data_IF_541947119157
#
_entry.id   IF_541947119157
#
_cell.length_a   1.000
_cell.length_b   1.000
_cell.length_c   1.000
_cell.angle_alpha   90.00
_cell.angle_beta   90.00
_cell.angle_gamma   90.00
#
_symmetry.space_group_name_H-M   'P 1'
#
loop_
_entity.id
_entity.type
_entity.pdbx_description
1 polymer ?
#
# COMPACT_ATOMS: atom_id res chain seq x y z
N UNK A 1 3.13 11.01 -0.08
CA UNK A 1 3.56 10.82 1.08
C UNK A 1 4.81 11.37 0.58
N UNK A 2 5.11 11.24 -0.76
CA UNK A 2 6.98 11.54 -1.47
C UNK A 2 7.51 13.14 -0.93
N UNK A 3 6.20 14.06 -0.68
CA UNK A 3 6.65 15.06 0.28
C UNK A 3 7.16 15.06 1.54
N UNK A 4 6.55 14.19 2.35
CA UNK A 4 6.83 14.00 3.56
C UNK A 4 8.38 13.02 3.73
N UNK A 5 8.53 12.21 3.27
CA UNK A 5 9.50 11.63 2.93
C UNK A 5 10.88 12.38 2.08
N UNK A 6 10.59 13.57 1.28
CA UNK A 6 11.75 14.06 1.08
C UNK A 6 11.67 14.83 2.33
N UNK A 7 11.31 15.72 3.11
CA UNK A 7 11.30 16.54 4.42
C UNK A 7 11.91 15.77 5.79
N UNK A 8 11.74 14.81 6.28
CA UNK A 8 11.77 13.80 7.25
C UNK A 8 12.47 12.68 6.78
N UNK A 9 12.89 12.08 5.41
CA UNK A 9 13.44 10.72 5.85
C UNK A 9 15.06 10.61 6.79
N UNK A 10 15.47 11.60 6.96
CA UNK A 10 16.54 11.83 8.16
C UNK A 10 16.43 11.37 9.59
N UNK A 11 14.93 11.76 9.60
CA UNK A 11 14.41 11.45 11.33
C UNK A 11 12.97 10.44 11.52
N UNK A 12 12.76 9.98 10.41
CA UNK A 12 11.71 8.86 10.49
C UNK A 12 11.93 8.07 8.74
N UNK A 13 12.22 6.57 9.43
CA UNK A 13 11.71 5.28 8.52
C UNK A 13 10.69 5.21 7.56
N UNK A 14 11.07 5.66 6.42
CA UNK A 14 9.13 5.47 5.54
C UNK A 14 9.22 3.86 4.72
N UNK A 15 8.33 3.43 4.72
CA UNK A 15 7.75 2.12 3.50
C UNK A 15 6.70 2.61 3.53
N UNK A 16 6.36 1.89 2.00
CA UNK A 16 5.08 1.91 1.43
C UNK A 16 4.56 -0.08 1.67
N UNK A 17 4.24 -0.62 2.08
CA UNK A 17 3.70 -1.57 1.82
C UNK A 17 2.91 -2.36 0.87
N UNK A 18 2.84 -3.29 0.05
CA UNK A 18 1.97 -3.23 -1.25
C UNK A 18 1.27 -4.62 -0.45
N UNK A 19 0.25 -4.74 -0.37
CA UNK A 19 -1.15 -5.79 -0.11
C UNK A 19 -2.15 -6.16 -1.28
N UNK A 20 -3.20 -6.87 -0.79
CA UNK A 20 -3.80 -7.48 -1.94
C UNK A 20 -4.79 -6.28 -2.55
N UNK A 21 -5.02 -6.68 -3.33
CA UNK A 21 -6.02 -5.66 -4.48
C UNK A 21 -7.14 -4.96 -3.99
N UNK A 22 -6.88 -3.97 -3.98
CA UNK A 22 -8.42 -3.10 -3.11
C UNK A 22 -9.72 -3.75 -4.33
N UNK A 23 -9.18 -3.60 -5.88
CA UNK A 23 -10.07 -3.82 -7.03
C UNK A 23 -9.56 -5.09 -7.54
N UNK A 24 -9.66 -6.25 -7.31
CA UNK A 24 -9.20 -7.09 -8.74
C UNK A 24 -10.47 -6.96 -9.61
N UNK A 25 -9.69 -7.70 -10.75
CA UNK A 25 -10.76 -8.25 -11.63
C UNK A 25 -11.76 -9.35 -11.57
N UNK A 26 -11.03 -10.39 -11.16
CA UNK A 26 -11.87 -11.74 -10.37
C UNK A 26 -12.80 -11.55 -9.54
N UNK A 27 -12.66 -9.89 -8.37
CA UNK A 27 -13.85 -9.38 -7.76
C UNK A 27 -14.40 -8.36 -8.24
N UNK A 28 -14.50 -7.26 -7.53
CA UNK A 28 -15.06 -6.02 -7.18
C UNK A 28 -14.24 -4.74 -8.12
N UNK A 29 -14.70 -4.51 -9.54
CA UNK A 29 -13.93 -3.21 -10.29
C UNK A 29 -14.53 -2.05 -9.77
N UNK A 30 -14.01 -0.75 -9.86
CA UNK A 30 -14.18 0.35 -9.87
C UNK A 30 -14.04 0.94 -11.20
N UNK A 31 -14.57 2.13 -11.68
CA UNK A 31 -14.79 2.43 -13.05
C UNK A 31 -13.19 3.47 -13.19
N UNK A 32 -12.40 4.24 -12.33
CA UNK A 32 -11.33 4.74 -12.35
C UNK A 32 -10.11 3.74 -12.94
N UNK A 33 -10.13 2.44 -12.05
CA UNK A 33 -9.11 1.92 -12.55
C UNK A 33 -9.66 1.00 -14.18
N UNK A 34 -10.65 0.86 -14.63
CA UNK A 34 -10.80 1.10 -16.13
C UNK A 34 -10.60 1.87 -17.16
N UNK A 35 -10.82 3.17 -16.35
CA UNK A 35 -10.42 4.29 -17.77
C UNK A 35 -8.71 4.45 -17.28
N UNK A 36 -8.10 3.88 -16.50
CA UNK A 36 -6.51 4.01 -16.44
C UNK A 36 -6.05 2.74 -16.48
N UNK A 37 -6.23 1.71 -17.03
CA UNK A 37 -5.88 0.61 -17.55
C UNK A 37 -5.59 -0.41 -16.41
N UNK A 38 -5.75 -0.07 -14.74
CA UNK A 38 -5.05 -0.52 -13.97
C UNK A 38 -6.21 -2.12 -13.44
N UNK A 39 -5.79 -2.90 -14.36
CA UNK A 39 -6.35 -4.18 -14.53
C UNK A 39 -5.43 -5.20 -13.84
N UNK A 40 -5.88 -5.72 -12.24
CA UNK A 40 -4.51 -6.70 -12.16
C UNK A 40 -5.81 -7.83 -11.61
N UNK A 41 -5.89 -8.85 -11.76
CA UNK A 41 -6.20 -10.00 -10.77
C UNK A 41 -5.64 -10.25 -9.51
N UNK A 42 -6.72 -10.84 -8.47
CA UNK A 42 -5.97 -10.91 -7.39
C UNK A 42 -4.96 -12.01 -7.33
N UNK A 43 -3.64 -11.71 -6.79
CA UNK A 43 -2.50 -12.50 -6.96
C UNK A 43 -2.61 -13.62 -6.18
N UNK A 44 -2.13 -14.70 -6.87
CA UNK A 44 -2.07 -16.16 -6.81
C UNK A 44 -0.99 -16.44 -6.09
N UNK A 45 0.44 -16.09 -6.40
CA UNK A 45 1.26 -16.30 -5.80
C UNK A 45 1.95 -14.90 -5.47
N UNK A 46 3.58 -15.25 -4.29
CA UNK A 46 4.54 -13.82 -4.04
C UNK A 46 4.65 -13.31 -5.06
N UNK A 47 5.22 -14.08 -6.13
CA UNK A 47 5.64 -13.74 -8.05
C UNK A 47 5.11 -12.28 -8.45
N UNK A 48 3.61 -13.27 -8.30
CA UNK A 48 2.61 -11.74 -8.85
C UNK A 48 2.78 -10.92 -8.37
N UNK A 49 2.34 -10.74 -6.78
CA UNK A 49 2.33 -9.72 -6.00
C UNK A 49 3.19 -8.77 -6.39
N UNK A 50 4.49 -9.14 -6.01
CA UNK A 50 5.51 -8.75 -6.61
C UNK A 50 5.90 -8.03 -7.71
N UNK A 51 5.43 -8.71 -8.92
CA UNK A 51 5.16 -8.15 -10.43
C UNK A 51 4.09 -6.81 -10.65
N UNK A 52 3.07 -6.91 -9.29
CA UNK A 52 2.04 -5.67 -9.30
C UNK A 52 2.98 -4.78 -8.85
N UNK A 53 2.93 -4.82 -6.97
CA UNK A 53 3.78 -3.76 -6.26
C UNK A 53 5.21 -3.13 -7.06
N UNK A 54 5.29 -3.69 -7.91
CA UNK A 54 6.68 -3.01 -9.33
C UNK A 54 6.06 -2.40 -9.97
N UNK A 55 5.45 -2.92 -10.41
CA UNK A 55 4.79 -2.03 -11.77
C UNK A 55 3.80 -0.59 -11.13
N UNK A 56 3.11 -0.84 -9.89
CA UNK A 56 2.52 0.21 -9.06
C UNK A 56 3.68 1.45 -8.69
N UNK A 57 4.33 0.71 -8.35
CA UNK A 57 6.15 1.61 -7.87
C UNK A 57 6.75 2.14 -8.53
N UNK A 58 6.91 1.48 -10.02
CA UNK A 58 7.07 2.68 -11.18
C UNK A 58 5.89 2.76 -11.68
N UNK A 59 5.07 2.80 -11.99
CA UNK A 59 3.75 3.80 -12.82
C UNK A 59 3.53 5.29 -12.00
N UNK A 60 3.68 5.04 -9.94
CA UNK A 60 3.52 5.72 -9.44
C UNK A 60 4.58 6.82 -8.92
N UNK A 61 5.60 6.49 -9.78
CA UNK A 61 7.23 6.90 -9.31
C UNK A 61 7.29 6.93 -7.67
N UNK A 62 7.19 5.79 -7.15
CA UNK A 62 7.56 6.26 -5.79
C UNK A 62 8.89 5.60 -5.26
N UNK A 63 9.46 6.77 -4.83
CA UNK A 63 10.81 6.63 -4.07
C UNK A 63 11.15 6.17 -3.09
N UNK A 64 10.06 5.97 -1.73
CA UNK A 64 9.95 5.45 -0.94
C UNK A 64 10.06 3.85 -0.85
N UNK A 65 11.27 3.21 -0.06
CA UNK A 65 11.17 1.80 0.03
C UNK A 65 9.76 1.10 0.07
N UNK A 66 9.35 -0.34 -0.57
CA UNK A 66 8.60 -0.56 -0.89
C UNK A 66 8.48 -1.38 -0.80
N UNK A 67 7.80 -2.58 0.42
CA UNK A 67 7.83 -3.77 0.58
C UNK A 67 6.73 -4.68 0.54
N UNK A 68 7.13 -6.01 0.07
CA UNK A 68 5.52 -6.93 -0.21
C UNK A 68 5.05 -7.57 0.42
N UNK A 69 4.00 -7.76 1.16
CA UNK A 69 3.13 -8.26 1.90
C UNK A 69 3.28 -9.68 1.28
N UNK A 70 3.60 -10.65 2.64
CA UNK A 70 3.37 -12.45 2.40
C UNK A 70 1.82 -13.09 1.70
N UNK A 71 2.07 -13.72 1.06
CA UNK A 71 0.77 -14.40 0.54
C UNK A 71 -0.40 -14.84 1.47
N UNK A 72 -0.28 -14.66 3.18
CA UNK A 72 -0.95 -15.01 4.41
C UNK A 72 -2.00 -13.69 4.57
N UNK A 73 -1.70 -12.49 3.57
CA UNK A 73 -2.08 -11.47 4.14
C UNK A 73 -2.34 -11.00 5.40
N UNK A 74 -1.37 -11.34 6.74
CA UNK A 74 -0.76 -10.82 8.17
C UNK A 74 -1.02 -9.72 8.22
N UNK A 75 -0.49 -8.80 7.07
CA UNK A 75 -0.24 -7.69 7.68
C UNK A 75 -1.29 -6.37 7.37
N UNK A 76 -1.96 -6.88 6.35
CA UNK A 76 -3.51 -6.55 5.73
C UNK A 76 -4.24 -6.30 7.13
N UNK A 77 -4.65 -7.92 7.57
CA UNK A 77 -5.21 -8.26 8.40
C UNK A 77 -5.31 -7.10 10.12
N UNK A 78 -3.80 -7.45 10.10
CA UNK A 78 -3.41 -6.90 11.71
C UNK A 78 -3.37 -5.54 11.58
N UNK A 79 -3.38 -4.64 10.59
CA UNK A 79 -3.70 -2.82 10.56
C UNK A 79 -4.65 -2.36 9.88
N UNK A 80 -5.56 -3.96 9.53
CA UNK A 80 -6.86 -3.15 8.64
C UNK A 80 -6.34 -1.95 7.80
N UNK A 81 -5.65 -2.68 6.58
CA UNK A 81 -4.96 -1.37 5.50
C UNK A 81 -5.73 -1.77 4.82
N UNK A 82 -6.63 -2.21 4.16
CA UNK A 82 -7.49 -1.79 3.41
C UNK A 82 -8.51 -0.78 3.03
N UNK A 83 -8.84 -0.05 1.98
CA UNK A 83 -7.64 -0.22 0.67
C UNK A 83 -6.43 0.40 0.77
N UNK A 84 -6.33 1.81 1.89
CA UNK A 84 -5.18 2.06 1.62
C UNK A 84 -5.41 2.50 3.94
N UNK A 85 -4.22 2.51 3.95
CA UNK A 85 -3.88 3.14 5.52
C UNK A 85 -2.59 3.49 6.11
N UNK A 86 -2.15 4.81 6.63
CA UNK A 86 -1.11 5.28 7.27
C UNK A 86 -1.02 4.74 8.77
N UNK A 87 -0.09 4.65 9.00
CA UNK A 87 0.57 4.17 10.53
C UNK A 87 1.81 4.98 10.70
N UNK A 88 1.91 5.45 11.78
CA UNK A 88 3.16 6.00 12.57
C UNK A 88 3.94 5.17 14.02
N UNK A 89 4.92 4.55 13.52
CA UNK A 89 5.02 4.18 15.04
C UNK A 89 6.13 4.60 15.72
N UNK A 90 5.94 4.96 16.58
CA UNK A 90 7.05 5.58 17.46
C UNK A 90 8.34 4.39 17.99
N UNK A 91 9.68 5.33 18.41
CA UNK A 91 10.59 4.44 18.66
C UNK A 91 10.23 2.90 19.67
N UNK A 92 9.23 2.90 20.79
CA UNK A 92 9.19 1.88 21.68
C UNK A 92 8.05 0.38 20.96
N UNK A 93 7.92 0.76 19.52
CA UNK A 93 6.76 -0.11 18.61
C UNK A 93 5.97 0.32 18.53
N UNK A 94 5.17 1.15 19.24
CA UNK A 94 4.13 1.14 19.66
C UNK A 94 3.30 2.18 18.46
N UNK A 95 2.30 2.00 18.29
CA UNK A 95 1.31 3.12 17.22
C UNK A 95 1.28 4.72 17.97
N UNK A 96 1.58 5.28 17.06
CA UNK A 96 1.30 6.89 17.61
C UNK A 96 0.44 7.70 16.54
N UNK A 97 0.15 7.19 15.48
CA UNK A 97 -0.78 7.71 14.49
C UNK A 97 -1.47 6.25 14.11
N UNK A 98 -2.19 6.71 13.71
CA UNK A 98 -3.43 5.43 13.14
C UNK A 98 -4.38 6.29 12.25
N UNK A 99 -4.20 6.40 10.78
CA UNK A 99 -5.02 7.25 9.22
C UNK A 99 -6.39 6.53 9.48
N UNK A 100 -7.50 7.29 9.65
CA UNK A 100 -8.83 6.75 8.91
C UNK A 100 -8.86 6.03 8.30
N UNK A 101 -10.29 5.42 7.72
CA UNK A 101 -10.28 4.75 6.57
C UNK A 101 -10.11 5.24 5.22
N UNK A 102 -9.35 4.83 4.49
CA UNK A 102 -8.43 5.48 2.71
C UNK A 102 -10.04 4.89 2.49
N UNK A 103 -10.19 5.36 1.03
CA UNK A 103 -9.48 6.56 0.80
C UNK A 103 -9.85 7.64 1.31
N UNK A 104 -10.99 7.93 1.67
CA UNK A 104 -11.60 9.39 2.40
C UNK A 104 -11.20 10.26 3.52
N UNK A 105 -9.98 9.16 4.55
CA UNK A 105 -9.50 9.77 5.75
C UNK A 105 -8.11 9.53 5.45
N UNK A 106 -7.23 9.85 4.18
CA UNK A 106 -6.03 9.51 4.38
C UNK A 106 -5.19 10.37 4.08
N UNK A 107 -5.19 11.10 5.41
CA UNK A 107 -4.28 12.41 5.76
C UNK A 107 -3.34 12.40 6.20
#
# INVERSE_FOLDING_TARGET
MERLYNQYHDRVEFFVVYVQEAHPIDGWQVDSNIADDVLYRQHQSFDEREEAAQSCTIGLHISIPTLVEEMDNAIDEAYGAAPERLYLMGKDGKVVYHGGAGPHFFD
#
